data_IF_981299859223
#
_entry.id   IF_981299859223
#
_cell.length_a   1.000
_cell.length_b   1.000
_cell.length_c   1.000
_cell.angle_alpha   90.00
_cell.angle_beta   90.00
_cell.angle_gamma   90.00
#
_symmetry.space_group_name_H-M   'P 1'
#
loop_
_entity.id
_entity.type
_entity.pdbx_description
1 polymer ?
#
# COMPACT_ATOMS: atom_id res chain seq x y z
N UNK A 1 15.50 0.22 -12.28
CA UNK A 1 14.30 0.33 -11.57
C UNK A 1 13.51 -0.65 -12.22
N UNK A 2 12.83 -1.43 -11.53
CA UNK A 2 11.94 -2.48 -12.10
C UNK A 2 10.86 -2.07 -11.87
N UNK A 3 9.51 -1.04 -12.54
CA UNK A 3 8.45 -1.09 -11.98
C UNK A 3 7.08 -2.10 -11.99
N UNK A 4 6.54 -2.63 -11.48
CA UNK A 4 5.52 -3.49 -11.14
C UNK A 4 4.07 -2.77 -11.30
N UNK A 5 3.36 -3.43 -12.40
CA UNK A 5 2.33 -3.00 -12.53
C UNK A 5 0.80 -3.51 -12.41
N UNK A 6 -0.45 -3.78 -11.50
CA UNK A 6 -1.09 -4.94 -11.84
C UNK A 6 -2.55 -3.56 -11.67
N UNK A 7 -3.42 -4.24 -12.23
CA UNK A 7 -4.75 -3.68 -12.75
C UNK A 7 -5.93 -4.29 -12.48
N UNK A 8 -6.58 -3.95 -11.63
CA UNK A 8 -7.85 -5.12 -11.28
C UNK A 8 -8.91 -4.41 -12.17
N UNK A 9 -9.65 -5.75 -12.95
CA UNK A 9 -10.50 -5.35 -13.63
C UNK A 9 -11.70 -4.78 -13.01
N UNK A 10 -12.57 -3.75 -14.03
CA UNK A 10 -13.38 -2.74 -13.43
C UNK A 10 -14.85 -3.93 -13.73
N UNK A 11 -15.90 -3.70 -13.11
CA UNK A 11 -17.18 -4.41 -13.58
C UNK A 11 -17.34 -4.35 -14.86
N UNK A 12 -17.18 -3.46 -15.98
CA UNK A 12 -17.96 -3.56 -17.23
C UNK A 12 -16.76 -3.78 -18.23
N UNK A 13 -15.49 -4.24 -17.77
CA UNK A 13 -14.27 -4.75 -18.18
C UNK A 13 -14.70 -6.16 -18.17
N UNK A 14 -14.98 -6.39 -17.51
CA UNK A 14 -15.52 -8.58 -17.27
C UNK A 14 -16.28 -8.93 -18.06
N UNK A 15 -16.92 -8.00 -19.20
CA UNK A 15 -17.58 -8.55 -19.83
C UNK A 15 -16.70 -8.81 -21.15
N UNK A 16 -15.79 -8.27 -21.51
CA UNK A 16 -14.71 -7.69 -22.53
C UNK A 16 -14.36 -9.71 -22.83
N UNK A 17 -14.11 -9.39 -23.96
CA UNK A 17 -13.61 -10.98 -24.82
C UNK A 17 -11.96 -10.88 -23.98
N UNK A 18 -11.67 -11.70 -23.93
CA UNK A 18 -9.84 -12.19 -23.40
C UNK A 18 -8.67 -11.30 -24.54
N UNK A 19 -9.37 -11.04 -25.59
CA UNK A 19 -8.39 -10.83 -26.77
C UNK A 19 -8.52 -9.23 -25.95
N UNK A 20 -9.68 -8.47 -25.85
CA UNK A 20 -9.88 -7.18 -25.38
C UNK A 20 -8.81 -6.68 -24.04
N UNK A 21 -9.56 -7.79 -22.64
CA UNK A 21 -8.52 -7.46 -21.83
C UNK A 21 -7.23 -7.68 -21.61
N UNK A 22 -6.63 -8.49 -22.74
CA UNK A 22 -4.82 -8.80 -23.03
C UNK A 22 -4.46 -7.42 -23.64
N UNK A 23 -5.23 -7.12 -24.43
CA UNK A 23 -4.77 -5.82 -24.76
C UNK A 23 -5.01 -4.62 -23.95
N UNK A 24 -6.46 -4.29 -23.23
CA UNK A 24 -6.20 -2.91 -22.15
C UNK A 24 -5.53 -3.04 -20.86
N UNK A 25 -4.60 -4.60 -20.93
CA UNK A 25 -3.29 -4.82 -19.82
C UNK A 25 -2.57 -4.10 -20.37
N UNK A 26 -2.33 -4.37 -21.72
CA UNK A 26 -0.70 -3.62 -21.93
C UNK A 26 -1.04 -2.58 -22.32
N UNK A 27 -2.01 -1.92 -22.69
CA UNK A 27 -2.43 -0.11 -22.99
C UNK A 27 -2.31 0.01 -21.24
N UNK A 28 -2.84 -0.13 -20.23
CA UNK A 28 -2.77 0.16 -18.68
C UNK A 28 -1.45 0.13 -18.00
N UNK A 29 -0.86 -0.91 -18.28
CA UNK A 29 1.15 -1.06 -18.60
C UNK A 29 1.95 0.17 -18.73
N UNK A 30 1.59 0.50 -20.27
CA UNK A 30 2.44 1.49 -21.17
C UNK A 30 1.84 2.81 -20.11
N UNK A 31 0.42 3.27 -19.87
CA UNK A 31 -0.15 4.72 -19.14
C UNK A 31 1.31 4.79 -18.06
N UNK A 32 1.08 3.40 -17.20
CA UNK A 32 1.92 4.10 -15.94
C UNK A 32 3.29 4.01 -16.20
N UNK A 33 3.93 3.30 -16.83
CA UNK A 33 4.98 3.66 -17.67
C UNK A 33 5.64 4.94 -18.17
N UNK A 34 4.54 5.72 -18.91
CA UNK A 34 4.44 6.50 -19.60
C UNK A 34 6.17 7.47 -19.82
N UNK A 35 5.96 7.76 -17.71
CA UNK A 35 7.18 8.68 -18.21
C UNK A 35 8.78 7.72 -18.28
N UNK A 36 8.77 6.39 -18.77
CA UNK A 36 10.32 5.92 -18.39
C UNK A 36 10.17 4.92 -20.31
N UNK A 37 9.13 5.18 -20.26
CA UNK A 37 8.89 4.72 -22.16
C UNK A 37 8.90 5.81 -23.08
N UNK A 38 8.95 6.74 -23.02
CA UNK A 38 8.47 8.51 -23.81
C UNK A 38 9.66 8.08 -24.82
N UNK A 39 10.17 8.59 -25.67
CA UNK A 39 11.25 8.52 -26.95
C UNK A 39 12.15 7.08 -27.14
N UNK A 40 12.11 5.99 -25.92
CA UNK A 40 12.63 4.90 -26.01
C UNK A 40 11.92 3.32 -26.97
N UNK A 41 12.49 2.98 -27.67
CA UNK A 41 11.84 1.65 -28.27
C UNK A 41 11.74 0.57 -26.98
N UNK A 42 9.92 0.36 -27.04
CA UNK A 42 9.65 -0.71 -25.82
C UNK A 42 9.70 -1.98 -27.12
N UNK A 43 9.64 -3.25 -26.36
CA UNK A 43 8.94 -4.91 -26.44
C UNK A 43 8.32 -4.98 -25.55
N UNK A 44 7.23 -5.16 -25.84
CA UNK A 44 5.88 -6.29 -24.87
C UNK A 44 5.55 -7.79 -25.83
N UNK A 45 6.03 -8.00 -24.47
CA UNK A 45 6.27 -9.54 -24.60
C UNK A 45 4.42 -9.84 -24.13
N UNK A 46 3.83 -10.92 -24.99
CA UNK A 46 2.47 -11.42 -24.43
C UNK A 46 2.20 -12.58 -25.16
N UNK A 47 1.59 -13.42 -23.92
CA UNK A 47 1.42 -14.73 -23.83
C UNK A 47 -0.12 -15.13 -25.26
N UNK A 48 -0.82 -14.05 -25.38
CA UNK A 48 -1.62 -13.73 -26.63
C UNK A 48 -1.58 -13.62 -27.62
N UNK A 49 -0.66 -14.73 -28.99
CA UNK A 49 -0.41 -15.12 -29.93
C UNK A 49 -1.41 -13.57 -31.06
N UNK A 50 -2.88 -13.86 -30.87
CA UNK A 50 -3.52 -12.53 -31.75
C UNK A 50 -2.72 -11.32 -32.15
N UNK A 51 -2.33 -10.65 -30.73
CA UNK A 51 -2.01 -9.19 -30.19
C UNK A 51 -0.83 -8.96 -31.24
N UNK A 52 0.11 -9.73 -31.76
CA UNK A 52 0.88 -9.62 -32.69
C UNK A 52 0.36 -9.07 -33.93
N UNK A 53 -0.28 -8.90 -34.08
CA UNK A 53 -0.86 -8.62 -35.63
C UNK A 53 -1.71 -7.05 -35.06
N UNK A 54 -2.01 -6.97 -34.45
CA UNK A 54 -3.19 -6.02 -34.01
C UNK A 54 -3.01 -4.99 -34.24
N UNK A 55 -1.88 -4.41 -34.72
CA UNK A 55 -1.43 -2.93 -35.10
C UNK A 55 -1.60 -2.92 -37.04
N UNK A 56 -1.47 -3.92 -37.45
CA UNK A 56 -1.67 -4.80 -38.62
C UNK A 56 -3.28 -4.47 -39.63
N UNK A 57 -4.36 -4.62 -38.26
CA UNK A 57 -4.93 -5.36 -38.46
C UNK A 57 -6.37 -4.13 -38.87
N UNK A 58 -7.19 -4.14 -40.18
CA UNK A 58 -7.60 -3.10 -40.77
C UNK A 58 -9.22 -2.93 -39.83
N UNK A 59 -10.31 -4.07 -39.45
CA UNK A 59 -10.71 -4.15 -39.18
C UNK A 59 -11.13 -4.64 -37.46
N UNK A 60 -11.04 -3.20 -36.53
CA UNK A 60 -11.08 -3.07 -35.27
C UNK A 60 -12.22 -2.31 -34.85
N UNK A 61 -12.47 -2.70 -33.49
CA UNK A 61 -13.69 -2.06 -32.59
C UNK A 61 -13.67 -0.80 -32.42
N UNK A 62 -14.60 0.19 -32.13
CA UNK A 62 -14.05 1.61 -31.72
C UNK A 62 -13.27 1.64 -30.35
N UNK A 63 -13.05 0.81 -29.75
CA UNK A 63 -12.44 0.34 -28.29
C UNK A 63 -10.96 -0.03 -28.81
N UNK A 64 -11.14 -0.40 -29.78
CA UNK A 64 -9.68 -1.00 -30.27
C UNK A 64 -8.81 0.07 -31.07
N UNK A 65 -9.49 0.98 -31.22
CA UNK A 65 -9.14 1.89 -32.01
C UNK A 65 -8.53 3.06 -31.44
N UNK A 66 -9.11 3.35 -30.40
CA UNK A 66 -8.76 4.54 -29.17
C UNK A 66 -7.33 3.30 -28.73
N UNK A 67 -7.52 2.36 -28.63
CA UNK A 67 -6.01 1.87 -28.00
C UNK A 67 -4.80 1.76 -28.62
N UNK A 68 -5.34 1.95 -29.33
CA UNK A 68 -4.11 2.06 -31.11
C UNK A 68 -3.65 3.24 -31.49
N UNK A 69 -4.63 3.95 -31.27
CA UNK A 69 -4.14 5.76 -31.49
C UNK A 69 -3.26 6.02 -30.06
N UNK A 70 -3.31 5.56 -28.68
CA UNK A 70 -2.61 5.59 -27.71
C UNK A 70 -0.91 4.79 -27.71
N UNK A 71 -0.91 3.56 -28.63
CA UNK A 71 -0.06 2.85 -28.56
C UNK A 71 1.13 3.26 -29.98
N UNK A 72 0.12 3.79 -31.03
CA UNK A 72 1.40 4.80 -31.40
C UNK A 72 2.01 6.05 -31.16
N UNK A 73 1.80 6.50 -30.20
CA UNK A 73 2.65 7.43 -29.58
C UNK A 73 3.56 6.96 -28.89
N UNK A 74 3.78 5.49 -28.86
CA UNK A 74 4.98 4.78 -28.15
C UNK A 74 5.85 4.27 -29.47
N UNK A 75 7.16 3.73 -29.49
CA UNK A 75 7.64 3.29 -30.42
C UNK A 75 7.73 1.44 -29.45
N UNK A 76 6.83 0.94 -30.27
CA UNK A 76 6.65 -0.23 -28.97
C UNK A 76 6.12 -1.35 -29.69
N UNK A 77 7.53 -2.81 -30.11
CA UNK A 77 6.54 -3.91 -30.95
C UNK A 77 6.13 -4.52 -29.93
N UNK A 78 5.14 -5.14 -30.32
CA UNK A 78 4.49 -6.16 -29.40
C UNK A 78 4.61 -8.17 -30.17
N UNK A 79 5.38 -8.74 -29.60
CA UNK A 79 6.11 -9.64 -29.61
C UNK A 79 5.32 -11.16 -28.87
N UNK A 80 4.79 -12.47 -29.59
CA UNK A 80 4.44 -13.23 -28.81
C UNK A 80 5.59 -14.15 -28.26
N UNK A 81 5.21 -14.57 -27.14
CA UNK A 81 6.21 -15.04 -26.09
C UNK A 81 5.34 -16.54 -25.50
N UNK A 82 5.86 -17.21 -25.41
CA UNK A 82 4.83 -18.64 -25.15
C UNK A 82 4.56 -18.82 -23.64
N UNK A 83 3.54 -18.88 -23.08
CA UNK A 83 3.03 -18.49 -21.61
C UNK A 83 3.50 -19.36 -20.94
N UNK A 84 4.07 -20.78 -21.49
CA UNK A 84 4.62 -21.29 -20.19
C UNK A 84 6.10 -20.60 -20.14
N UNK A 85 6.88 -19.97 -20.58
CA UNK A 85 7.76 -19.37 -20.18
C UNK A 85 7.52 -17.97 -19.46
N UNK A 86 6.13 -17.35 -19.53
CA UNK A 86 5.72 -16.17 -19.24
C UNK A 86 5.20 -16.28 -17.46
N UNK A 87 6.03 -17.14 -17.00
CA UNK A 87 6.05 -17.65 -15.85
C UNK A 87 6.06 -15.98 -14.94
N UNK A 88 6.62 -15.20 -14.74
CA UNK A 88 6.89 -14.21 -13.94
C UNK A 88 5.90 -12.64 -13.91
N UNK A 89 5.64 -12.76 -15.51
CA UNK A 89 4.18 -12.07 -15.53
C UNK A 89 3.22 -12.67 -15.04
N UNK A 90 2.76 -14.26 -15.11
CA UNK A 90 1.93 -14.73 -14.68
C UNK A 90 1.63 -14.92 -13.13
N UNK A 91 2.86 -15.09 -12.65
CA UNK A 91 2.65 -15.03 -10.92
C UNK A 91 2.45 -13.75 -10.64
N UNK A 92 2.53 -13.06 -11.07
CA UNK A 92 2.40 -11.66 -10.74
C UNK A 92 0.97 -11.51 -11.29
N UNK A 93 0.65 -11.12 -12.28
CA UNK A 93 -1.14 -11.11 -12.32
C UNK A 93 -2.09 -11.94 -11.73
N UNK A 94 -1.57 -13.15 -11.29
CA UNK A 94 -2.54 -14.12 -10.46
C UNK A 94 -2.62 -13.51 -8.71
N UNK A 95 -1.56 -12.75 -8.37
CA UNK A 95 -1.54 -11.99 -6.79
C UNK A 95 -2.44 -11.79 -5.74
N UNK A 96 -3.71 -11.11 -6.68
CA UNK A 96 -5.06 -10.25 -6.01
C UNK A 96 -6.11 -10.81 -5.80
N UNK A 97 -6.36 -12.19 -5.66
CA UNK A 97 -7.33 -13.11 -5.77
C UNK A 97 -7.91 -12.94 -3.91
N UNK A 98 -6.78 -12.84 -2.96
CA UNK A 98 -7.30 -13.18 -2.06
C UNK A 98 -8.09 -11.45 -1.14
N UNK A 99 -9.29 -11.66 -0.73
CA UNK A 99 -9.25 -10.14 -0.21
C UNK A 99 -8.17 -10.39 1.10
N UNK A 100 -7.96 -8.79 1.24
CA UNK A 100 -7.00 -8.71 2.69
C UNK A 100 -7.04 -9.24 3.51
N UNK A 101 -7.04 -10.38 4.63
CA UNK A 101 -7.64 -11.10 5.77
C UNK A 101 -7.96 -9.78 6.76
N UNK A 102 -9.55 -8.97 6.70
CA UNK A 102 -9.72 -7.94 7.74
C UNK A 102 -9.56 -8.66 8.77
N UNK A 103 -8.68 -8.41 9.74
CA UNK A 103 -8.62 -8.99 11.07
C UNK A 103 -9.37 -7.58 11.78
N UNK A 104 -10.87 -8.32 12.31
CA UNK A 104 -11.42 -7.23 12.72
C UNK A 104 -11.74 -6.86 13.77
N UNK A 105 -10.99 -7.42 14.76
CA UNK A 105 -10.08 -7.14 16.07
C UNK A 105 -8.75 -8.11 15.95
N UNK A 106 -7.87 -7.78 16.52
CA UNK A 106 -6.62 -8.21 17.15
C UNK A 106 -6.72 -7.98 18.45
N UNK A 107 -8.13 -8.76 19.41
CA UNK A 107 -8.17 -9.48 20.70
C UNK A 107 -7.19 -9.80 20.93
N UNK A 108 -6.04 -8.34 21.51
CA UNK A 108 -5.48 -8.61 22.93
C UNK A 108 -6.03 -8.96 23.66
N UNK A 109 -5.85 -10.19 24.26
CA UNK A 109 -6.83 -10.31 25.84
C UNK A 109 -5.18 -9.65 26.40
N UNK A 110 -4.96 -8.36 26.94
CA UNK A 110 -4.69 -7.65 27.22
C UNK A 110 -5.02 -7.95 29.18
N UNK A 111 -4.16 -9.22 29.38
CA UNK A 111 -4.89 -9.52 30.95
C UNK A 111 -5.28 -8.51 31.64
N UNK A 112 -6.25 -8.57 31.83
CA UNK A 112 -7.55 -7.57 32.77
C UNK A 112 -6.70 -7.24 33.77
N UNK A 113 -5.68 -7.76 34.37
CA UNK A 113 -4.86 -7.68 35.71
C UNK A 113 -3.77 -6.70 35.19
N UNK A 114 -3.53 -6.30 34.01
CA UNK A 114 -2.30 -5.27 33.63
C UNK A 114 -3.07 -3.88 33.71
N UNK A 115 -3.79 -3.55 33.95
CA UNK A 115 -4.13 -1.75 34.29
C UNK A 115 -3.95 -1.82 36.19
N UNK A 116 -4.62 -3.08 36.65
CA UNK A 116 -4.46 -3.46 37.95
C UNK A 116 -3.48 -3.52 38.30
N UNK A 117 -2.38 -4.30 38.14
CA UNK A 117 -0.95 -4.70 38.40
C UNK A 117 -0.20 -2.63 37.74
N UNK A 118 -0.31 -2.58 36.84
CA UNK A 118 0.04 -0.26 37.13
C UNK A 118 -0.05 0.13 38.23
N UNK A 119 -1.54 0.40 38.55
CA UNK A 119 -2.26 0.95 39.21
C UNK A 119 -1.05 0.26 40.83
N UNK A 120 -1.43 -0.79 41.29
CA UNK A 120 -0.84 -1.62 42.43
C UNK A 120 0.67 -0.70 42.72
N UNK A 121 1.27 -1.20 41.38
CA UNK A 121 2.95 -0.71 41.33
C UNK A 121 2.73 0.72 42.05
N UNK A 122 2.25 1.64 41.41
CA UNK A 122 2.37 3.31 41.81
C UNK A 122 2.10 3.39 43.00
N UNK A 123 0.90 2.76 43.24
CA UNK A 123 0.41 3.21 44.69
C UNK A 123 1.62 2.47 45.65
N UNK A 124 2.09 1.51 45.46
CA UNK A 124 3.52 1.01 46.22
C UNK A 124 4.27 1.76 46.00
N UNK A 125 5.25 2.51 45.03
CA UNK A 125 5.51 3.87 44.87
C UNK A 125 5.64 5.09 45.39
N UNK A 126 4.16 4.93 45.60
CA UNK A 126 3.90 6.60 46.51
C UNK A 126 4.17 6.15 47.90
N UNK A 127 3.89 5.15 48.58
CA UNK A 127 4.20 4.96 50.11
C UNK A 127 5.35 6.28 50.07
N UNK A 128 5.57 6.88 51.68
CA UNK A 128 5.92 7.65 51.90
C UNK A 128 7.49 6.61 52.76
N UNK A 129 7.53 5.57 52.86
CA UNK A 129 8.68 4.58 52.88
C UNK A 129 9.68 4.83 51.78
N UNK A 130 9.29 4.34 50.64
CA UNK A 130 9.89 4.61 49.51
C UNK A 130 9.79 6.00 48.52
N UNK A 131 9.56 7.38 48.90
CA UNK A 131 9.97 8.36 48.77
C UNK A 131 11.24 9.01 49.10
N UNK A 132 11.55 8.65 50.14
CA UNK A 132 13.04 8.90 51.50
C UNK A 132 14.18 7.88 50.54
N UNK A 133 14.17 6.98 49.82
CA UNK A 133 15.04 6.26 49.15
C UNK A 133 15.74 7.27 47.97
N UNK A 134 14.61 7.96 47.22
CA UNK A 134 14.64 8.46 45.74
C UNK A 134 15.04 9.90 45.94
N UNK A 135 14.62 10.52 47.27
CA UNK A 135 15.18 12.04 46.73
C UNK A 135 16.78 12.26 47.05
N UNK A 136 17.34 12.15 45.56
CA UNK A 136 18.52 12.37 45.22
C UNK A 136 18.57 13.94 45.04
N UNK A 137 18.47 14.86 45.93
CA UNK A 137 18.23 16.25 45.56
C UNK A 137 17.41 17.70 46.27
N UNK A 138 16.94 16.76 47.02
CA UNK A 138 15.74 17.68 48.25
C UNK A 138 14.40 18.39 47.39
N UNK A 139 14.00 18.44 46.50
CA UNK A 139 13.47 18.91 45.58
C UNK A 139 11.50 18.59 45.71
N UNK A 140 11.27 17.49 46.35
CA UNK A 140 9.91 16.94 46.59
C UNK A 140 9.42 17.22 47.75
N UNK A 141 10.01 17.82 48.75
CA UNK A 141 10.14 18.06 50.26
C UNK A 141 9.35 19.40 50.25
N UNK A 142 9.75 20.36 49.00
CA UNK A 142 9.04 21.75 49.29
C UNK A 142 7.60 21.69 48.65
N UNK A 143 7.46 20.72 48.01
CA UNK A 143 5.26 20.31 47.50
C UNK A 143 4.48 20.36 48.40
N UNK A 144 5.30 19.47 49.86
CA UNK A 144 4.59 19.40 50.65
C UNK A 144 4.39 19.95 51.91
N UNK A 145 5.01 21.53 51.67
CA UNK A 145 4.48 22.45 52.54
C UNK A 145 3.65 23.62 51.94
N UNK A 146 3.65 23.49 50.91
CA UNK A 146 2.84 24.40 50.51
C UNK A 146 2.29 23.72 48.78
N UNK A 147 1.19 23.04 48.72
CA UNK A 147 0.43 22.83 47.59
C UNK A 147 -0.23 23.47 46.90
N UNK A 148 -0.76 24.63 47.31
CA UNK A 148 -1.04 25.92 46.64
C UNK A 148 -0.11 26.90 45.78
N UNK A 149 1.18 26.71 45.67
CA UNK A 149 2.23 27.27 44.95
C UNK A 149 2.57 26.36 43.24
N UNK A 150 2.53 25.61 43.61
CA UNK A 150 2.03 24.00 42.13
C UNK A 150 1.06 24.79 41.32
N UNK A 151 -0.11 24.94 41.89
CA UNK A 151 -1.34 25.05 41.24
C UNK A 151 -1.28 26.89 40.29
N UNK A 152 -0.66 27.95 41.13
CA UNK A 152 -0.74 29.60 40.68
C UNK A 152 0.45 29.39 39.57
N UNK A 153 1.25 28.67 39.29
CA UNK A 153 2.81 28.88 38.26
C UNK A 153 2.08 28.09 37.34
N UNK A 154 0.47 27.71 37.01
CA UNK A 154 0.32 26.86 35.98
C UNK A 154 -0.47 27.86 34.65
N UNK A 155 -1.18 29.00 35.65
CA UNK A 155 -2.47 29.65 34.61
C UNK A 155 -1.63 31.22 34.32
N UNK A 156 -0.57 31.45 34.05
CA UNK A 156 -0.22 32.21 33.20
C UNK A 156 0.06 32.32 31.54
N UNK A 157 -0.98 32.67 31.02
CA UNK A 157 -0.71 32.12 29.14
C UNK A 157 0.25 33.97 28.68
N UNK A 158 1.40 33.40 28.01
CA UNK A 158 1.92 34.51 27.36
C UNK A 158 2.09 36.11 27.82
#
# INVERSE_FOLDING_TARGET
MTKLTQKKLKIHEKNYTTHDLELGAVVSALKICRHYLYGTKCRVFTDHKSLQHILDQKELNMRQRQWLELLSDYDCEICYYPGKANVIADALSRKEREPPLRVRALVMTIGSDLPRQILNTQAKARKSKNIRKEDVGGMLVENSRDPKKVRMEKLEPR
#
